data_IF_726658689337
#
_entry.id   IF_726658689337
#
_cell.length_a   1.000
_cell.length_b   1.000
_cell.length_c   1.000
_cell.angle_alpha   90.00
_cell.angle_beta   90.00
_cell.angle_gamma   90.00
#
_symmetry.space_group_name_H-M   'P 1'
#
loop_
_entity.id
_entity.type
_entity.pdbx_description
1 polymer ?
#
# COMPACT_ATOMS: atom_id res chain seq x y z
N UNK A 1 -10.42 -3.73 21.95
CA UNK A 1 -9.73 -3.62 20.90
C UNK A 1 -8.61 -4.71 20.10
N UNK A 2 -9.22 -5.92 19.44
CA UNK A 2 -7.81 -6.45 19.16
C UNK A 2 -6.54 -5.99 18.18
N UNK A 3 -5.57 -5.98 18.44
CA UNK A 3 -4.40 -5.11 17.51
C UNK A 3 -4.48 -6.52 16.36
N UNK A 4 -4.62 -5.01 15.30
CA UNK A 4 -4.41 -5.72 13.64
C UNK A 4 -3.44 -6.83 13.40
N UNK A 5 -2.09 -6.42 13.66
CA UNK A 5 -0.72 -7.41 13.80
C UNK A 5 -1.17 -8.71 14.55
N UNK A 6 -2.18 -9.19 15.39
CA UNK A 6 -1.73 -10.23 15.92
C UNK A 6 -1.39 -11.46 15.00
N UNK A 7 -0.45 -12.52 15.54
CA UNK A 7 0.49 -13.34 15.06
C UNK A 7 -0.60 -14.57 14.02
N UNK A 8 -1.40 -14.95 14.58
CA UNK A 8 -2.78 -15.38 14.07
C UNK A 8 -3.18 -14.76 12.64
N UNK A 9 -3.57 -12.91 12.94
CA UNK A 9 -3.96 -12.84 11.69
C UNK A 9 -2.98 -12.24 10.34
N UNK A 10 -1.48 -11.96 11.51
CA UNK A 10 -0.41 -11.94 10.34
C UNK A 10 -0.45 -13.45 9.53
N UNK A 11 -0.19 -14.24 10.12
CA UNK A 11 -0.52 -16.30 9.47
C UNK A 11 -1.64 -15.85 8.28
N UNK A 12 -2.61 -15.30 8.70
CA UNK A 12 -3.91 -15.67 7.60
C UNK A 12 -3.38 -15.03 6.18
N UNK A 13 -1.98 -13.90 6.31
CA UNK A 13 -1.61 -13.40 5.38
C UNK A 13 -0.56 -14.34 4.58
N UNK A 14 0.05 -15.24 4.84
CA UNK A 14 0.92 -16.15 4.16
C UNK A 14 0.54 -16.48 3.29
N UNK A 15 -0.20 -17.04 2.56
CA UNK A 15 -1.13 -17.27 0.95
C UNK A 15 -0.98 -16.39 0.06
N UNK A 16 -1.62 -14.93 1.16
CA UNK A 16 -1.28 -13.54 -0.49
C UNK A 16 0.49 -13.49 -0.57
N UNK A 17 1.36 -14.11 0.77
CA UNK A 17 2.53 -13.38 0.27
C UNK A 17 2.93 -14.47 -1.20
N UNK A 18 3.00 -15.69 -0.63
CA UNK A 18 2.94 -17.10 -1.56
C UNK A 18 2.88 -16.57 -2.75
N UNK A 19 1.54 -16.40 -2.99
CA UNK A 19 0.56 -16.27 -4.50
C UNK A 19 1.91 -14.63 -5.22
N UNK A 20 1.39 -13.99 -4.56
CA UNK A 20 2.53 -12.44 -4.72
C UNK A 20 4.00 -12.86 -5.34
N UNK A 21 4.65 -13.56 -4.47
CA UNK A 21 5.76 -14.08 -5.29
C UNK A 21 6.20 -14.85 -6.13
N UNK A 22 5.70 -15.73 -5.98
CA UNK A 22 4.91 -16.46 -7.27
C UNK A 22 4.70 -15.41 -8.64
N UNK A 23 4.12 -14.74 -8.18
CA UNK A 23 3.83 -13.82 -9.53
C UNK A 23 5.09 -12.89 -10.04
N UNK A 24 5.95 -12.03 -9.01
CA UNK A 24 7.18 -11.27 -9.11
C UNK A 24 7.71 -12.45 -9.57
N UNK A 25 8.05 -13.91 -9.43
CA UNK A 25 9.51 -14.56 -9.85
C UNK A 25 8.66 -14.65 -11.15
N UNK A 26 7.79 -15.10 -11.71
CA UNK A 26 7.05 -15.18 -13.36
C UNK A 26 7.37 -14.28 -13.95
N UNK A 27 7.14 -12.72 -13.53
CA UNK A 27 7.40 -11.39 -14.07
C UNK A 27 8.89 -11.41 -14.05
N UNK A 28 9.65 -11.55 -13.21
CA UNK A 28 10.83 -11.16 -13.61
C UNK A 28 11.40 -12.68 -14.32
N UNK A 29 11.42 -13.73 -14.18
CA UNK A 29 11.58 -14.72 -15.76
C UNK A 29 10.87 -13.95 -16.94
N UNK A 30 9.84 -13.28 -17.49
CA UNK A 30 9.36 -13.17 -18.50
C UNK A 30 10.58 -11.90 -18.89
N UNK A 31 10.76 -10.85 -18.06
CA UNK A 31 11.58 -9.92 -18.44
C UNK A 31 12.95 -10.28 -18.57
N UNK A 32 13.58 -11.23 -18.04
CA UNK A 32 15.08 -11.96 -18.27
C UNK A 32 15.08 -12.79 -20.10
N UNK A 33 13.67 -12.79 -20.13
CA UNK A 33 13.63 -13.32 -21.28
C UNK A 33 14.79 -14.37 -22.11
N UNK A 34 14.99 -14.99 -23.54
CA UNK A 34 15.99 -15.40 -23.89
C UNK A 34 17.29 -15.14 -23.70
N UNK A 35 17.70 -14.45 -22.91
CA UNK A 35 19.08 -13.61 -22.78
C UNK A 35 19.38 -14.40 -21.48
N UNK A 36 18.74 -14.56 -20.55
CA UNK A 36 18.66 -15.45 -19.19
C UNK A 36 18.76 -14.18 -17.91
N UNK A 37 19.07 -12.58 -18.28
CA UNK A 37 19.22 -11.80 -17.37
C UNK A 37 18.14 -10.07 -17.73
N UNK A 38 17.83 -9.75 -16.52
CA UNK A 38 17.81 -8.49 -16.94
C UNK A 38 18.22 -7.39 -15.86
N UNK A 39 18.65 -6.22 -15.90
CA UNK A 39 18.84 -5.08 -14.72
C UNK A 39 16.87 -4.79 -14.12
N UNK A 40 17.07 -4.97 -12.98
CA UNK A 40 15.34 -4.56 -11.84
C UNK A 40 15.98 -3.51 -11.25
N UNK A 41 15.04 -2.60 -10.92
CA UNK A 41 15.12 -1.49 -9.94
C UNK A 41 14.61 -2.49 -8.51
N UNK A 42 15.23 -2.77 -7.79
CA UNK A 42 14.92 -3.64 -6.26
C UNK A 42 13.74 -2.64 -5.96
N UNK A 43 13.93 -1.52 -5.79
CA UNK A 43 12.61 -0.42 -4.58
C UNK A 43 11.89 -0.38 -5.46
N UNK A 44 11.87 -0.42 -6.78
CA UNK A 44 10.33 -0.51 -7.54
C UNK A 44 9.83 -1.71 -7.13
N UNK A 45 10.21 -3.16 -7.70
CA UNK A 45 9.86 -4.57 -7.04
C UNK A 45 8.92 -4.45 -6.10
N UNK A 46 10.34 -4.27 -5.29
CA UNK A 46 9.70 -4.27 -3.78
C UNK A 46 8.60 -3.78 -3.38
N UNK A 47 8.12 -2.31 -4.06
CA UNK A 47 6.88 -2.01 -3.80
C UNK A 47 6.02 -2.01 -4.43
N UNK A 48 5.88 -2.69 -5.84
CA UNK A 48 5.07 -3.23 -6.70
C UNK A 48 4.67 -4.73 -5.93
N UNK A 49 5.59 -5.58 -4.83
CA UNK A 49 5.31 -6.77 -4.26
C UNK A 49 4.35 -6.32 -3.09
N UNK A 50 4.72 -5.28 -2.37
CA UNK A 50 4.18 -4.55 -1.28
C UNK A 50 2.36 -4.14 -1.47
N UNK A 51 2.80 -3.89 -3.03
CA UNK A 51 0.88 -3.42 -2.88
C UNK A 51 -0.08 -4.51 -3.64
N UNK A 52 0.46 -5.66 -4.04
CA UNK A 52 0.29 -6.98 -4.77
C UNK A 52 -0.39 -7.29 -3.28
N UNK A 53 0.39 -7.76 -2.25
CA UNK A 53 -0.18 -8.34 -1.23
C UNK A 53 -0.91 -7.94 -0.29
N UNK A 54 -0.35 -6.39 -0.42
CA UNK A 54 -1.82 -5.77 0.60
C UNK A 54 -3.20 -5.37 -0.52
N UNK A 55 -3.13 -5.52 -1.46
CA UNK A 55 -4.44 -5.41 -2.41
C UNK A 55 -5.14 -6.88 -2.34
N UNK A 56 -3.95 -8.19 -2.22
CA UNK A 56 -4.76 -9.67 -2.27
C UNK A 56 -5.36 -9.38 -0.53
N UNK A 57 -4.47 -8.98 0.25
CA UNK A 57 -5.01 -9.27 1.36
C UNK A 57 -6.03 -8.77 2.19
N UNK A 58 -6.04 -7.65 1.45
CA UNK A 58 -7.52 -6.96 1.67
C UNK A 58 -9.15 -7.33 0.64
N UNK A 59 -8.35 -7.35 -0.32
CA UNK A 59 -9.63 -7.49 -1.38
C UNK A 59 -9.61 -8.98 -1.67
N UNK A 60 -8.98 -9.80 -1.13
CA UNK A 60 -9.13 -11.52 -1.26
C UNK A 60 -9.21 -11.95 -3.17
N UNK A 61 -10.66 -12.13 -3.20
CA UNK A 61 -11.10 -12.69 -4.91
C UNK A 61 -11.46 -11.57 -5.33
N UNK A 62 -11.06 -9.66 -5.49
CA UNK A 62 -11.26 -9.12 -5.76
C UNK A 62 -10.45 -7.99 -5.77
N UNK A 63 -9.44 -8.86 -5.99
CA UNK A 63 -7.53 -8.29 -5.60
C UNK A 63 -7.38 -7.13 -6.79
N UNK A 64 -7.79 -8.03 -8.46
CA UNK A 64 -7.78 -7.35 -9.44
C UNK A 64 -8.30 -5.43 -9.87
N UNK A 65 -9.34 -5.31 -8.80
CA UNK A 65 -10.22 -4.12 -8.60
C UNK A 65 -9.45 -3.97 -7.46
N UNK A 66 -9.25 -4.11 -6.43
CA UNK A 66 -8.35 -3.99 -5.15
C UNK A 66 -7.75 -2.69 -5.99
N UNK A 67 -6.84 -3.66 -6.33
CA UNK A 67 -5.51 -3.23 -6.69
C UNK A 67 -6.09 -1.53 -7.68
N UNK A 68 -6.26 -1.63 -8.37
CA UNK A 68 -6.75 -0.15 -9.13
C UNK A 68 -7.35 0.71 -7.99
N UNK A 69 -8.21 0.30 -7.07
CA UNK A 69 -8.71 1.58 -5.80
C UNK A 69 -7.26 1.77 -5.29
N UNK A 70 -6.72 1.09 -4.75
CA UNK A 70 -5.34 1.15 -4.02
C UNK A 70 -4.28 2.03 -4.50
N UNK A 71 -3.66 1.84 -5.96
CA UNK A 71 -3.56 2.89 -6.95
C UNK A 71 -3.46 4.05 -7.16
N UNK A 72 -5.25 4.41 -7.25
CA UNK A 72 -5.66 5.37 -7.21
C UNK A 72 -5.81 6.55 -5.97
N UNK A 73 -5.55 5.58 -4.82
CA UNK A 73 -5.96 6.22 -3.47
C UNK A 73 -3.91 6.94 -3.39
N UNK A 74 -3.19 5.88 -3.79
CA UNK A 74 -2.23 6.61 -3.31
C UNK A 74 -2.16 7.68 -4.20
N UNK A 75 -2.47 7.70 -5.86
CA UNK A 75 -2.28 9.48 -6.03
C UNK A 75 -2.93 10.44 -5.03
N UNK A 76 -4.06 10.20 -4.71
CA UNK A 76 -4.91 10.90 -4.00
C UNK A 76 -4.18 11.58 -2.94
N UNK A 77 -3.74 10.57 -2.21
CA UNK A 77 -2.89 10.99 -0.91
C UNK A 77 -1.74 12.12 -1.26
N UNK A 78 -1.40 11.90 -2.43
CA UNK A 78 0.00 12.39 -2.81
C UNK A 78 -0.69 14.12 -3.07
N UNK A 79 -1.60 14.26 -3.93
CA UNK A 79 -2.42 15.61 -4.07
C UNK A 79 -2.60 15.98 -2.69
N UNK A 80 -3.29 15.48 -2.11
CA UNK A 80 -3.70 15.85 -0.78
C UNK A 80 -2.93 16.47 0.30
N UNK A 81 -1.46 15.82 0.29
CA UNK A 81 -0.42 15.86 1.07
C UNK A 81 -0.20 17.54 0.27
N UNK A 82 0.05 17.93 -1.28
CA UNK A 82 0.67 18.51 -1.54
C UNK A 82 -0.78 20.15 -1.43
N UNK A 83 -1.84 19.84 -1.20
CA UNK A 83 -2.84 20.78 -1.08
C UNK A 83 -2.72 21.47 0.46
N UNK A 84 -2.40 20.18 1.42
CA UNK A 84 -1.96 20.78 2.61
C UNK A 84 -0.80 21.65 2.98
N UNK A 85 -0.07 21.04 2.56
CA UNK A 85 1.51 22.44 2.39
C UNK A 85 1.20 23.23 1.60
N UNK A 86 0.29 23.06 0.97
CA UNK A 86 -0.02 24.53 -0.08
C UNK A 86 -0.65 25.82 0.32
N UNK A 87 -1.39 25.31 1.52
CA UNK A 87 -2.44 26.28 2.70
C UNK A 87 -1.18 26.82 3.75
N UNK A 88 -0.70 27.76 3.12
CA UNK A 88 0.28 28.86 3.64
C UNK A 88 -0.79 29.84 4.39
N UNK A 89 -1.66 29.28 5.82
CA UNK A 89 -2.25 30.71 6.33
C UNK A 89 -0.95 31.17 7.19
N UNK A 90 -0.81 32.25 7.59
CA UNK A 90 0.41 33.01 8.56
C UNK A 90 -0.54 32.52 10.10
N UNK A 91 0.27 32.11 10.84
CA UNK A 91 -0.40 31.73 12.23
C UNK A 91 -0.96 30.68 12.76
N UNK A 92 -1.50 29.81 11.18
CA UNK A 92 -1.44 27.84 11.45
C UNK A 92 -0.96 27.31 11.74
N UNK A 93 0.70 27.78 11.41
CA UNK A 93 1.83 26.68 11.92
C UNK A 93 2.19 26.06 13.00
N UNK A 94 1.33 26.39 14.30
CA UNK A 94 1.53 25.95 15.23
C UNK A 94 0.21 24.69 15.31
N UNK A 95 -0.93 24.67 15.02
CA UNK A 95 -2.13 24.27 15.19
C UNK A 95 -1.77 23.08 13.43
N UNK A 96 -1.20 23.28 12.77
CA UNK A 96 -1.14 22.47 11.60
C UNK A 96 0.46 21.20 11.95
N UNK A 97 1.32 21.74 12.56
CA UNK A 97 2.31 21.06 12.80
C UNK A 97 2.24 19.40 13.89
N UNK A 98 1.11 19.21 14.51
CA UNK A 98 0.76 18.16 14.91
C UNK A 98 0.04 17.39 13.90
N UNK A 99 -0.42 17.41 12.81
CA UNK A 99 -0.55 17.20 11.23
C UNK A 99 0.51 16.67 10.96
N UNK A 100 1.45 17.49 9.97
CA UNK A 100 2.37 17.14 9.63
C UNK A 100 3.39 15.98 10.53
N UNK A 101 3.58 16.51 11.81
CA UNK A 101 3.96 15.19 12.44
C UNK A 101 3.27 13.21 11.99
N UNK A 102 2.23 13.75 12.01
CA UNK A 102 1.47 12.68 11.61
C UNK A 102 1.77 12.16 10.14
N UNK A 103 2.93 12.23 10.10
CA UNK A 103 3.77 11.23 8.60
C UNK A 103 3.69 9.64 8.77
N UNK A 104 3.16 9.37 10.18
CA UNK A 104 3.67 8.35 10.63
C UNK A 104 2.33 7.93 10.99
N UNK A 105 1.37 8.58 11.36
CA UNK A 105 -0.11 8.18 11.73
C UNK A 105 -1.31 8.26 10.70
N UNK A 106 -1.09 8.96 9.36
CA UNK A 106 -1.65 8.95 8.25
C UNK A 106 -1.74 7.23 7.86
N UNK A 107 -0.28 6.72 7.98
CA UNK A 107 -0.81 5.24 7.57
C UNK A 107 -1.61 4.47 8.59
N UNK A 108 -1.64 4.34 9.51
CA UNK A 108 -3.09 4.09 10.11
C UNK A 108 -4.00 4.25 10.10
N UNK A 109 -3.89 5.64 9.67
CA UNK A 109 -5.76 6.27 8.73
C UNK A 109 -5.95 5.58 7.48
N UNK A 110 -4.88 5.07 6.63
CA UNK A 110 -5.53 4.50 5.40
C UNK A 110 -5.25 2.87 5.77
N UNK A 111 -4.87 2.42 6.78
CA UNK A 111 -5.40 1.09 6.97
C UNK A 111 -6.11 0.73 8.02
N UNK A 112 -7.05 2.21 8.36
CA UNK A 112 -8.02 2.60 8.59
C UNK A 112 -9.40 2.82 8.30
N UNK A 113 -8.81 3.18 6.65
CA UNK A 113 -9.85 3.99 5.80
C UNK A 113 -10.00 1.83 4.92
N UNK A 114 -9.06 1.36 4.57
CA UNK A 114 -8.91 0.07 4.29
C UNK A 114 -9.61 -0.80 5.39
N UNK A 115 -9.20 -0.90 6.70
CA UNK A 115 -10.38 -0.87 7.73
C UNK A 115 -11.63 -1.17 7.45
N UNK A 116 -12.29 0.13 7.14
CA UNK A 116 -13.53 0.84 6.67
C UNK A 116 -13.92 0.27 5.47
N UNK A 117 -13.08 0.37 4.44
CA UNK A 117 -13.76 -0.18 3.12
C UNK A 117 -14.12 -2.45 3.49
N UNK A 118 -13.59 -2.82 4.48
CA UNK A 118 -13.38 -4.10 4.53
C UNK A 118 -15.29 -4.47 5.32
N UNK A 119 -16.25 -3.66 5.59
CA UNK A 119 -17.31 -3.83 5.82
C UNK A 119 -18.32 -3.56 4.67
N UNK A 120 -17.67 -3.59 3.75
CA UNK A 120 -18.71 -4.06 2.65
C UNK A 120 -18.29 -5.26 1.96
N UNK A 121 -18.38 -6.05 2.93
CA UNK A 121 -18.98 -7.74 2.51
C UNK A 121 -19.32 -8.40 3.30
#
# INVERSE_FOLDING_TARGET
MTPAFHAERLRGMIPAFSACCCDLVQRWKKLAGPQGSCELDVASEFNILASDVIARAAFGSSYEEGKKIFDLQKDQVILALEAFYSIYFPGLGYILMPFISCKFKLLPVLVKIFNQCLIIH
#
